data_IF_214799316739
#
_entry.id   IF_214799316739
#
_cell.length_a   1.000
_cell.length_b   1.000
_cell.length_c   1.000
_cell.angle_alpha   90.00
_cell.angle_beta   90.00
_cell.angle_gamma   90.00
#
_symmetry.space_group_name_H-M   'P 1'
#
loop_
_entity.id
_entity.type
_entity.pdbx_description
1 polymer ?
#
# COMPACT_ATOMS: atom_id res chain seq x y z
N UNK A 1 9.32 -25.11 54.61
CA UNK A 1 9.68 -25.84 53.53
C UNK A 1 8.69 -25.30 52.68
N UNK A 2 7.82 -25.63 52.53
CA UNK A 2 6.58 -25.52 51.34
C UNK A 2 6.29 -24.40 50.72
N UNK A 3 6.39 -23.11 51.43
CA UNK A 3 5.55 -21.95 51.27
C UNK A 3 6.67 -21.55 50.42
N UNK A 4 8.10 -21.40 50.66
CA UNK A 4 8.88 -21.08 49.56
C UNK A 4 9.28 -21.44 48.95
N UNK A 5 8.77 -22.28 48.36
CA UNK A 5 8.91 -23.53 46.84
C UNK A 5 7.43 -22.50 46.15
N UNK A 6 6.43 -22.47 46.86
CA UNK A 6 4.84 -22.18 45.91
C UNK A 6 5.73 -20.62 45.62
N UNK A 7 5.79 -19.65 46.99
CA UNK A 7 6.06 -18.51 46.59
C UNK A 7 7.27 -18.19 45.05
N UNK A 8 8.22 -19.06 45.19
CA UNK A 8 9.09 -18.96 44.21
C UNK A 8 8.30 -19.48 42.75
N UNK A 9 7.67 -20.68 42.56
CA UNK A 9 6.95 -21.00 41.26
C UNK A 9 6.27 -19.81 40.99
N UNK A 10 5.42 -18.89 41.76
CA UNK A 10 4.81 -18.33 41.49
C UNK A 10 5.51 -16.72 40.88
N UNK A 11 6.57 -16.92 41.55
CA UNK A 11 7.25 -15.49 41.05
C UNK A 11 7.88 -16.26 39.83
N UNK A 12 8.76 -17.12 39.11
CA UNK A 12 9.04 -17.62 38.27
C UNK A 12 7.93 -17.58 37.38
N UNK A 13 6.97 -17.75 37.30
CA UNK A 13 5.75 -17.62 36.43
C UNK A 13 5.61 -16.44 35.94
N UNK A 14 5.48 -15.59 36.75
CA UNK A 14 5.15 -13.84 36.83
C UNK A 14 6.33 -13.41 35.78
N UNK A 15 7.76 -13.71 36.15
CA UNK A 15 8.79 -13.34 35.17
C UNK A 15 8.62 -13.39 33.83
N UNK A 16 8.31 -15.08 33.71
CA UNK A 16 7.68 -15.27 32.62
C UNK A 16 6.83 -15.07 31.72
N UNK A 17 5.65 -14.69 31.94
CA UNK A 17 4.09 -13.52 31.71
C UNK A 17 5.18 -12.70 30.90
N UNK A 18 5.50 -12.06 32.20
CA UNK A 18 6.24 -10.60 31.59
C UNK A 18 7.04 -10.48 30.52
N UNK A 19 8.24 -11.96 30.73
CA UNK A 19 8.95 -11.50 29.40
C UNK A 19 7.97 -12.08 27.90
N UNK A 20 7.16 -12.83 28.36
CA UNK A 20 6.16 -12.95 26.66
C UNK A 20 5.76 -11.66 26.25
N UNK A 21 5.21 -11.21 27.71
CA UNK A 21 4.37 -9.41 27.31
C UNK A 21 5.25 -8.86 26.60
N UNK A 22 6.65 -8.77 27.00
CA UNK A 22 7.45 -7.70 26.21
C UNK A 22 8.01 -8.03 24.86
N UNK A 23 7.86 -9.54 25.05
CA UNK A 23 8.55 -9.98 23.42
C UNK A 23 7.22 -9.51 22.33
N UNK A 24 6.34 -9.77 22.63
CA UNK A 24 4.68 -9.38 21.68
C UNK A 24 4.82 -7.94 21.73
N UNK A 25 4.94 -6.94 22.93
CA UNK A 25 5.01 -5.34 22.55
C UNK A 25 6.04 -5.34 21.62
N UNK A 26 7.27 -5.78 21.19
CA UNK A 26 8.44 -5.79 20.28
C UNK A 26 8.39 -6.32 19.54
N UNK A 27 7.72 -7.72 19.28
CA UNK A 27 7.01 -7.83 17.63
C UNK A 27 5.94 -7.41 17.12
N UNK A 28 5.04 -6.96 17.78
CA UNK A 28 3.97 -5.96 17.60
C UNK A 28 4.36 -4.53 17.20
N UNK A 29 5.44 -3.99 17.40
CA UNK A 29 6.09 -2.80 16.78
C UNK A 29 6.63 -3.06 15.52
N UNK A 30 6.66 -3.77 14.83
CA UNK A 30 6.78 -3.51 12.83
C UNK A 30 5.71 -3.47 12.56
N UNK A 31 4.21 -2.63 13.31
CA UNK A 31 3.40 -2.06 11.97
C UNK A 31 4.12 -1.01 11.69
N UNK A 32 4.85 -1.40 10.40
CA UNK A 32 4.84 0.15 9.40
C UNK A 32 3.77 0.88 9.55
N UNK A 33 4.15 2.01 10.55
CA UNK A 33 3.27 3.49 10.42
C UNK A 33 3.14 3.03 8.36
N UNK A 34 2.28 3.08 8.31
CA UNK A 34 1.27 3.79 7.03
C UNK A 34 2.34 5.34 6.92
N UNK A 35 3.20 5.60 6.86
CA UNK A 35 3.72 6.77 6.42
C UNK A 35 2.76 7.60 5.10
N UNK A 36 1.42 7.42 5.53
CA UNK A 36 0.70 8.96 4.83
C UNK A 36 1.04 10.26 4.63
N UNK A 37 2.68 10.33 4.36
CA UNK A 37 3.45 11.92 4.46
C UNK A 37 2.51 12.45 3.67
N UNK A 38 2.61 13.84 3.79
CA UNK A 38 1.93 14.93 2.84
C UNK A 38 2.64 14.70 1.69
N UNK A 39 2.51 14.47 0.51
CA UNK A 39 2.71 14.36 -0.84
C UNK A 39 3.16 15.71 -1.16
N UNK A 40 4.27 16.11 -0.51
CA UNK A 40 4.97 17.71 -1.04
C UNK A 40 4.85 17.81 -2.45
N UNK A 41 5.27 16.89 -3.13
CA UNK A 41 5.58 16.23 -4.32
C UNK A 41 4.27 16.66 -5.12
N UNK A 42 3.42 16.88 -5.06
CA UNK A 42 1.96 16.18 -5.57
C UNK A 42 1.52 17.29 -7.09
N UNK A 43 2.09 18.33 -7.23
CA UNK A 43 2.58 19.22 -8.44
C UNK A 43 3.22 18.33 -9.65
N UNK A 44 4.23 17.93 -9.85
CA UNK A 44 5.06 17.15 -10.21
C UNK A 44 4.54 16.06 -10.85
N UNK A 45 3.96 15.65 -9.76
CA UNK A 45 3.16 13.78 -9.94
C UNK A 45 1.70 14.02 -10.44
N UNK A 46 1.16 15.09 -10.56
CA UNK A 46 0.02 15.36 -11.15
C UNK A 46 -0.19 15.86 -12.65
N UNK A 47 1.44 16.30 -12.55
CA UNK A 47 1.65 16.77 -14.18
C UNK A 47 2.00 15.16 -15.05
N UNK A 48 2.81 14.11 -14.49
CA UNK A 48 2.93 13.23 -14.58
C UNK A 48 2.11 12.29 -14.83
N UNK A 49 1.35 12.10 -13.79
CA UNK A 49 -0.08 11.70 -14.27
C UNK A 49 -1.19 12.06 -15.09
N UNK A 50 -1.23 13.24 -15.30
CA UNK A 50 -2.09 13.78 -16.60
C UNK A 50 -1.40 13.72 -18.09
N UNK A 51 0.03 13.62 -18.01
CA UNK A 51 0.92 13.23 -19.15
C UNK A 51 0.40 11.47 -19.54
N UNK A 52 0.90 10.76 -18.49
CA UNK A 52 0.90 9.59 -18.76
C UNK A 52 -1.00 8.60 -18.86
N UNK A 53 -1.92 9.99 -18.57
CA UNK A 53 -3.37 9.69 -19.06
C UNK A 53 -3.46 10.42 -20.61
N UNK A 54 -3.43 11.10 -20.38
CA UNK A 54 -3.59 11.96 -22.06
C UNK A 54 -2.38 10.75 -23.14
N UNK A 55 -1.25 10.08 -22.84
CA UNK A 55 -0.47 9.01 -23.31
C UNK A 55 -1.57 8.51 -23.77
N UNK A 56 -1.93 7.52 -22.54
CA UNK A 56 -2.93 6.35 -23.26
C UNK A 56 -4.84 6.55 -23.63
N UNK A 57 -5.05 7.95 -23.81
CA UNK A 57 -6.16 8.57 -24.56
C UNK A 57 -5.54 9.19 -25.94
N UNK A 58 -4.61 9.39 -26.27
CA UNK A 58 -4.08 9.05 -27.60
C UNK A 58 -3.42 8.16 -28.26
N UNK A 59 -3.31 6.92 -27.65
CA UNK A 59 -3.23 5.37 -28.32
C UNK A 59 -4.60 4.82 -28.35
N UNK A 60 -5.71 5.13 -27.89
CA UNK A 60 -7.48 5.23 -27.92
C UNK A 60 -7.37 5.63 -29.01
N UNK A 61 -7.20 6.86 -29.53
CA UNK A 61 -8.27 7.95 -30.25
C UNK A 61 -6.78 7.39 -31.97
N UNK A 62 -5.84 6.57 -31.47
CA UNK A 62 -4.98 5.93 -33.11
C UNK A 62 -5.65 4.65 -33.25
N UNK A 63 -6.05 4.02 -32.33
CA UNK A 63 -6.75 2.78 -32.59
C UNK A 63 -5.61 2.04 -32.38
N UNK A 64 -4.65 2.35 -31.75
CA UNK A 64 -3.52 1.09 -31.25
C UNK A 64 -3.62 0.51 -29.93
N UNK A 65 -4.50 1.01 -29.24
CA UNK A 65 -5.07 0.11 -27.75
C UNK A 65 -4.73 -1.36 -28.06
N UNK A 66 -4.28 -2.05 -27.26
CA UNK A 66 -4.36 -3.28 -27.61
C UNK A 66 -5.19 -3.94 -25.86
N UNK A 67 -5.94 -5.23 -26.28
CA UNK A 67 -6.93 -5.86 -24.76
C UNK A 67 -8.53 -5.24 -25.64
N UNK A 68 -8.82 -5.87 -26.70
CA UNK A 68 -9.71 -5.77 -26.74
C UNK A 68 -10.77 -7.03 -26.25
N UNK A 69 -12.10 -6.89 -26.46
CA UNK A 69 -13.01 -7.91 -25.91
C UNK A 69 -12.62 -8.65 -25.94
N UNK A 70 -11.72 -9.42 -26.92
CA UNK A 70 -11.30 -10.89 -27.42
C UNK A 70 -9.95 -11.14 -26.99
N UNK A 71 -8.58 -10.40 -26.07
CA UNK A 71 -7.77 -10.07 -25.83
C UNK A 71 -6.47 -9.99 -26.97
N UNK A 72 -7.04 -10.76 -28.16
CA UNK A 72 -6.05 -10.33 -28.76
C UNK A 72 -6.32 -9.04 -29.80
N UNK A 73 -7.46 -8.84 -29.87
CA UNK A 73 -8.16 -7.76 -30.92
C UNK A 73 -7.60 -6.36 -30.32
N UNK A 74 -7.70 -5.18 -31.03
CA UNK A 74 -7.46 -4.05 -30.93
C UNK A 74 -9.03 -3.19 -29.82
N UNK A 75 -8.76 -2.43 -29.37
CA UNK A 75 -9.79 -1.57 -28.98
C UNK A 75 -10.03 -0.51 -30.42
N UNK A 76 -11.57 -0.54 -30.31
CA UNK A 76 -12.10 0.41 -31.28
C UNK A 76 -11.59 1.94 -31.10
N UNK A 77 -11.48 2.56 -32.34
CA UNK A 77 -10.53 3.86 -31.94
C UNK A 77 -11.54 5.17 -31.61
N UNK A 78 -11.17 5.54 -30.43
CA UNK A 78 -12.22 6.85 -29.97
C UNK A 78 -12.49 8.02 -30.41
N UNK A 79 -13.66 8.00 -30.78
CA UNK A 79 -14.34 9.30 -31.07
C UNK A 79 -14.00 10.28 -30.26
N UNK A 80 -14.04 11.30 -30.53
CA UNK A 80 -14.47 12.61 -29.64
C UNK A 80 -13.16 12.61 -28.47
N UNK A 81 -12.52 12.03 -28.34
CA UNK A 81 -11.47 12.04 -26.76
C UNK A 81 -10.62 13.62 -26.98
N UNK A 82 -10.96 14.02 -25.96
CA UNK A 82 -9.89 15.33 -26.18
C UNK A 82 -8.61 15.02 -25.02
N UNK A 83 -8.09 16.18 -24.90
CA UNK A 83 -6.54 15.94 -23.77
C UNK A 83 -7.17 16.92 -22.91
N UNK A 84 -6.93 15.96 -21.55
CA UNK A 84 -7.20 16.24 -20.23
C UNK A 84 -5.81 17.65 -19.92
N UNK A 85 -6.60 18.41 -19.38
CA UNK A 85 -5.93 19.77 -18.92
C UNK A 85 -5.80 19.62 -17.45
N UNK A 86 -5.00 20.63 -16.62
CA UNK A 86 -4.70 20.76 -15.84
C UNK A 86 -5.65 21.80 -14.94
N UNK A 87 -6.39 21.73 -13.91
CA UNK A 87 -7.46 22.67 -13.27
C UNK A 87 -5.97 23.76 -12.41
#
# INVERSE_FOLDING_TARGET
MTMHILLSSHFMLSVYICAIAVVSLTASSNNEKDECGPVENGMAIREVILEMVNERRSKLVRGDQQNGPKGVDKLPRGVNIRKMVSC
#
